data_IF_518037641069
#
_entry.id   IF_518037641069
#
_cell.length_a   1.000
_cell.length_b   1.000
_cell.length_c   1.000
_cell.angle_alpha   90.00
_cell.angle_beta   90.00
_cell.angle_gamma   90.00
#
_symmetry.space_group_name_H-M   'P 1'
#
loop_
_entity.id
_entity.type
_entity.pdbx_description
1 polymer ?
#
# COMPACT_ATOMS: atom_id res chain seq x y z
N UNK A 1 2.70 -51.67 -40.12
CA UNK A 1 3.19 -50.57 -39.62
C UNK A 1 2.68 -49.89 -39.52
N UNK A 2 1.38 -49.38 -38.89
CA UNK A 2 0.25 -48.19 -38.64
C UNK A 2 -0.10 -48.30 -37.37
N UNK A 3 -0.01 -47.85 -36.46
CA UNK A 3 -0.43 -47.52 -35.23
C UNK A 3 -0.08 -46.25 -34.18
N UNK A 4 0.55 -45.22 -34.97
CA UNK A 4 1.33 -44.05 -34.39
C UNK A 4 0.35 -42.81 -34.55
N UNK A 5 -0.46 -42.21 -35.17
CA UNK A 5 -1.40 -41.69 -35.73
C UNK A 5 -2.41 -40.60 -35.01
N UNK A 6 -3.25 -41.40 -34.00
CA UNK A 6 -3.94 -41.30 -32.90
C UNK A 6 -4.30 -40.29 -32.22
N UNK A 7 -2.92 -40.95 -31.48
CA UNK A 7 -2.70 -39.76 -29.81
C UNK A 7 -2.67 -38.39 -29.89
N UNK A 8 -2.05 -37.91 -30.91
CA UNK A 8 -1.15 -36.25 -30.64
C UNK A 8 -3.03 -35.84 -30.72
N UNK A 9 -3.99 -35.69 -31.67
CA UNK A 9 -4.76 -35.04 -32.28
C UNK A 9 -6.31 -35.23 -30.63
N UNK A 10 -6.19 -36.08 -30.20
CA UNK A 10 -7.06 -35.97 -29.05
C UNK A 10 -6.21 -34.89 -28.02
N UNK A 11 -5.21 -35.19 -27.44
CA UNK A 11 -4.29 -34.03 -26.47
C UNK A 11 -4.36 -32.82 -27.13
N UNK A 12 -4.11 -32.18 -28.16
CA UNK A 12 -4.32 -31.00 -28.13
C UNK A 12 -5.52 -30.02 -28.38
N UNK A 13 -6.77 -31.21 -28.63
CA UNK A 13 -8.02 -30.74 -29.00
C UNK A 13 -8.57 -30.36 -27.18
N UNK A 14 -8.08 -31.53 -25.96
CA UNK A 14 -8.23 -31.02 -25.08
C UNK A 14 -7.87 -29.75 -24.17
N UNK A 15 -6.64 -29.32 -24.65
CA UNK A 15 -6.03 -28.30 -24.27
C UNK A 15 -6.15 -27.12 -24.41
N UNK A 16 -7.02 -27.02 -25.84
CA UNK A 16 -7.64 -25.61 -26.15
C UNK A 16 -8.74 -25.88 -25.33
N UNK A 17 -9.32 -26.63 -25.52
CA UNK A 17 -10.71 -26.76 -24.48
C UNK A 17 -10.86 -26.32 -22.98
N UNK A 18 -9.63 -26.98 -22.53
CA UNK A 18 -9.69 -26.62 -21.24
C UNK A 18 -9.27 -24.62 -21.19
N UNK A 19 -8.44 -24.38 -22.03
CA UNK A 19 -8.18 -22.93 -21.80
C UNK A 19 -9.28 -21.84 -22.71
N UNK A 20 -9.91 -22.10 -23.48
CA UNK A 20 -11.33 -21.61 -23.71
C UNK A 20 -12.18 -21.42 -22.66
N UNK A 21 -12.65 -22.58 -21.76
CA UNK A 21 -13.31 -22.97 -20.39
C UNK A 21 -12.79 -22.21 -19.52
N UNK A 22 -11.27 -21.84 -19.15
CA UNK A 22 -10.96 -21.10 -17.99
C UNK A 22 -11.09 -19.77 -18.72
N UNK A 23 -10.94 -19.40 -19.74
CA UNK A 23 -11.06 -17.94 -20.30
C UNK A 23 -12.82 -17.08 -19.87
N UNK A 24 -13.09 -18.18 -20.40
CA UNK A 24 -14.43 -18.17 -20.25
C UNK A 24 -15.16 -18.01 -18.66
N UNK A 25 -14.56 -18.71 -17.55
CA UNK A 25 -15.18 -18.24 -16.34
C UNK A 25 -14.43 -16.97 -16.02
N UNK A 26 -12.55 -16.81 -16.18
CA UNK A 26 -12.20 -15.56 -15.84
C UNK A 26 -13.11 -13.90 -15.90
N UNK A 27 -13.34 -13.85 -17.40
CA UNK A 27 -14.63 -13.31 -17.87
C UNK A 27 -15.73 -12.97 -17.03
N UNK A 28 -16.67 -14.07 -16.37
CA UNK A 28 -17.68 -13.86 -15.82
C UNK A 28 -17.55 -13.66 -14.30
N UNK A 29 -16.29 -14.06 -13.99
CA UNK A 29 -15.82 -14.00 -12.44
C UNK A 29 -15.88 -12.04 -12.72
N UNK A 30 -15.23 -11.65 -13.32
CA UNK A 30 -14.59 -10.37 -13.55
C UNK A 30 -15.60 -9.62 -13.80
N UNK A 31 -16.76 -9.78 -14.75
CA UNK A 31 -18.05 -8.99 -15.19
C UNK A 31 -19.28 -9.20 -13.60
N UNK A 32 -18.61 -10.19 -12.89
CA UNK A 32 -19.32 -10.33 -11.56
C UNK A 32 -18.97 -9.27 -10.29
N UNK A 33 -17.38 -8.97 -10.54
CA UNK A 33 -17.11 -8.55 -9.49
C UNK A 33 -17.49 -6.79 -9.56
N UNK A 34 -17.53 -6.57 -10.93
CA UNK A 34 -17.76 -5.38 -11.57
C UNK A 34 -19.13 -4.75 -11.69
N UNK A 35 -20.05 -6.46 -11.72
CA UNK A 35 -21.79 -5.81 -11.16
C UNK A 35 -21.60 -5.46 -9.88
N UNK A 36 -20.51 -6.37 -8.84
CA UNK A 36 -21.25 -6.19 -7.38
C UNK A 36 -20.48 -4.83 -7.14
N UNK A 37 -19.52 -4.18 -7.50
CA UNK A 37 -18.85 -2.98 -7.27
C UNK A 37 -20.09 -1.66 -7.76
N UNK A 38 -20.59 -1.78 -8.68
CA UNK A 38 -21.09 -0.89 -9.36
C UNK A 38 -22.76 -1.04 -8.50
N UNK A 39 -22.95 -2.47 -8.18
CA UNK A 39 -24.30 -2.44 -7.36
C UNK A 39 -23.82 -1.63 -5.94
N UNK A 40 -22.63 -1.89 -5.25
CA UNK A 40 -22.65 -1.31 -3.75
C UNK A 40 -22.44 0.24 -4.03
N UNK A 41 -21.81 1.30 -5.37
CA UNK A 41 -22.13 1.88 -5.14
C UNK A 41 -23.73 2.86 -5.33
N UNK A 42 -24.06 2.34 -6.29
CA UNK A 42 -24.95 2.56 -6.19
C UNK A 42 -26.39 2.45 -4.84
N UNK A 43 -26.01 1.30 -3.93
CA UNK A 43 -26.86 1.10 -2.47
C UNK A 43 -26.35 1.73 -1.87
N UNK A 44 -24.79 2.89 -1.88
CA UNK A 44 -24.18 3.75 -1.24
C UNK A 44 -24.90 5.46 -1.12
N UNK A 45 -25.09 5.02 -2.31
CA UNK A 45 -25.63 6.65 -2.96
C UNK A 45 -25.83 6.77 -4.25
N UNK A 46 -27.14 6.76 -4.46
CA UNK A 46 -28.03 6.23 -6.51
C UNK A 46 -28.11 7.47 -6.71
N UNK A 47 -28.37 8.80 -6.09
CA UNK A 47 -28.06 10.30 -7.00
C UNK A 47 -27.16 10.39 -7.05
N UNK A 48 -25.46 10.12 -6.07
CA UNK A 48 -24.09 10.20 -7.13
C UNK A 48 -23.73 9.59 -8.36
N UNK A 49 -24.27 8.42 -7.88
CA UNK A 49 -24.19 7.30 -9.06
C UNK A 49 -24.94 7.60 -10.29
N UNK A 50 -25.63 8.21 -10.23
CA UNK A 50 -26.63 8.38 -11.18
C UNK A 50 -26.10 9.60 -12.51
N UNK A 51 -25.95 10.91 -11.14
CA UNK A 51 -25.15 11.71 -11.72
C UNK A 51 -23.57 11.46 -12.10
N UNK A 52 -22.60 10.36 -11.94
CA UNK A 52 -21.58 9.95 -12.23
C UNK A 52 -21.23 9.94 -13.66
N UNK A 53 -22.40 8.62 -14.00
CA UNK A 53 -23.18 7.97 -15.53
C UNK A 53 -22.97 9.25 -16.56
N UNK A 54 -24.40 10.19 -15.70
CA UNK A 54 -24.67 11.73 -16.77
C UNK A 54 -23.22 12.07 -16.75
N UNK A 55 -22.65 12.48 -16.07
CA UNK A 55 -21.12 13.72 -16.13
C UNK A 55 -20.25 12.67 -17.17
N UNK A 56 -20.09 11.40 -17.37
CA UNK A 56 -19.41 10.86 -18.05
C UNK A 56 -20.17 10.87 -19.94
N UNK A 57 -21.37 11.26 -20.08
CA UNK A 57 -21.88 11.20 -21.10
C UNK A 57 -22.00 12.50 -21.40
N UNK A 58 -21.74 13.55 -20.55
CA UNK A 58 -21.63 15.04 -21.16
C UNK A 58 -20.80 16.25 -21.14
N UNK A 59 -19.90 15.48 -21.39
CA UNK A 59 -18.00 15.89 -21.67
C UNK A 59 -18.13 16.73 -23.41
N UNK A 60 -18.48 17.96 -23.37
CA UNK A 60 -18.00 19.11 -24.47
C UNK A 60 -16.60 19.46 -24.62
N UNK A 61 -15.83 19.45 -25.65
CA UNK A 61 -14.48 20.32 -26.10
C UNK A 61 -14.73 21.43 -26.07
N UNK A 62 -14.05 22.11 -25.40
CA UNK A 62 -13.67 24.05 -25.66
C UNK A 62 -13.72 24.68 -24.90
N UNK A 63 -12.52 25.45 -24.68
CA UNK A 63 -11.73 26.65 -25.32
C UNK A 63 -12.53 28.03 -24.21
N UNK A 64 -11.17 28.59 -23.80
CA UNK A 64 -10.81 30.04 -23.71
C UNK A 64 -11.57 31.34 -22.86
N UNK A 65 -11.06 31.78 -21.96
CA UNK A 65 -11.07 33.43 -21.49
C UNK A 65 -10.18 33.49 -20.49
N UNK A 66 -9.17 33.95 -20.72
CA UNK A 66 -7.92 35.17 -19.54
C UNK A 66 -8.96 36.80 -19.16
N UNK A 67 -9.39 36.93 -18.18
CA UNK A 67 -9.45 37.98 -17.81
C UNK A 67 -8.28 38.80 -16.70
N UNK A 68 -7.64 39.64 -17.07
CA UNK A 68 -6.85 40.13 -16.26
C UNK A 68 -7.67 41.13 -15.14
N UNK A 69 -7.55 41.60 -13.63
CA UNK A 69 -8.14 42.68 -13.16
C UNK A 69 -6.75 42.84 -12.22
N UNK A 70 -6.55 44.15 -11.94
CA UNK A 70 -5.41 45.04 -11.23
C UNK A 70 -5.03 44.91 -9.91
N UNK A 71 -4.05 45.08 -9.45
CA UNK A 71 -3.25 45.35 -8.04
C UNK A 71 -3.57 46.18 -7.74
N UNK A 72 -3.69 47.04 -6.47
CA UNK A 72 -3.71 47.93 -5.51
C UNK A 72 -2.64 48.15 -4.80
N UNK A 73 -1.61 49.34 -4.73
CA UNK A 73 -0.69 49.49 -3.86
C UNK A 73 -1.50 50.15 -2.21
N UNK A 74 -0.68 48.90 -1.48
CA UNK A 74 -0.70 49.47 -0.06
C UNK A 74 0.18 50.17 0.75
N UNK A 75 0.55 51.26 1.30
CA UNK A 75 1.02 51.59 2.28
C UNK A 75 1.95 50.97 3.17
N UNK A 76 3.28 51.16 3.66
CA UNK A 76 4.06 50.62 4.81
C UNK A 76 3.79 51.39 6.06
N UNK A 77 3.34 50.42 6.94
CA UNK A 77 3.62 51.03 8.01
C UNK A 77 3.98 50.19 8.77
N UNK A 78 5.44 50.85 9.63
CA UNK A 78 6.39 50.11 10.44
C UNK A 78 5.97 49.96 12.11
N UNK A 79 5.58 48.66 12.30
CA UNK A 79 5.26 48.60 13.85
C UNK A 79 6.29 47.76 14.28
N UNK A 80 6.91 48.28 15.09
CA UNK A 80 8.13 47.17 15.97
C UNK A 80 7.60 46.22 16.61
N UNK A 81 7.41 44.73 16.67
CA UNK A 81 6.87 43.68 16.49
C UNK A 81 8.30 43.25 18.02
N UNK A 82 8.31 42.99 19.27
CA UNK A 82 8.54 42.68 19.91
C UNK A 82 8.46 41.11 20.27
N UNK A 83 9.21 40.25 20.00
CA UNK A 83 8.68 39.13 20.26
C UNK A 83 8.16 38.08 21.69
N UNK A 84 7.48 38.07 21.76
CA UNK A 84 6.47 37.51 22.59
C UNK A 84 7.01 35.87 22.74
N UNK A 85 7.95 35.31 22.81
CA UNK A 85 7.67 34.21 22.96
C UNK A 85 6.66 32.96 23.38
N UNK A 86 5.59 33.20 22.66
CA UNK A 86 4.44 31.87 23.54
C UNK A 86 5.03 30.57 23.36
N UNK A 87 5.56 30.00 24.21
CA UNK A 87 6.14 28.26 24.47
C UNK A 87 4.45 27.65 23.78
N UNK A 88 4.36 27.39 22.50
CA UNK A 88 3.42 26.48 22.47
C UNK A 88 3.07 25.22 23.48
N UNK A 89 1.67 24.73 23.93
CA UNK A 89 2.29 23.59 24.52
C UNK A 89 2.48 22.84 23.46
N UNK A 90 3.61 21.45 24.85
CA UNK A 90 4.43 20.51 23.97
C UNK A 90 3.18 19.36 24.05
N UNK A 91 2.40 19.07 22.51
CA UNK A 91 1.71 18.21 22.95
C UNK A 91 2.56 16.90 23.26
N UNK A 92 2.16 16.13 24.51
CA UNK A 92 2.60 15.44 25.23
C UNK A 92 2.14 14.10 24.60
N UNK A 93 2.59 13.08 23.69
CA UNK A 93 2.09 11.97 22.59
C UNK A 93 2.37 11.31 24.13
N UNK A 94 1.01 10.00 23.98
CA UNK A 94 0.99 9.00 24.96
C UNK A 94 1.01 7.71 23.98
N UNK A 95 2.03 7.16 25.18
CA UNK A 95 2.32 5.70 23.80
C UNK A 95 2.98 5.75 22.88
N UNK A 96 3.13 4.67 21.69
CA UNK A 96 3.80 4.96 20.43
C UNK A 96 3.08 3.99 19.40
N UNK A 97 3.47 4.59 18.41
CA UNK A 97 3.04 3.61 17.31
C UNK A 97 3.96 2.88 16.84
N UNK A 98 3.40 1.44 17.29
CA UNK A 98 4.56 -0.02 17.21
C UNK A 98 4.29 -0.61 15.65
N UNK A 99 5.31 -0.62 15.27
CA UNK A 99 5.76 -1.33 13.82
C UNK A 99 6.34 -2.77 13.49
N UNK A 100 5.81 -3.90 13.40
CA UNK A 100 6.83 -4.34 12.90
C UNK A 100 7.14 -4.73 11.59
N UNK A 101 8.00 -4.75 11.09
CA UNK A 101 8.50 -5.49 9.76
C UNK A 101 8.93 -7.12 9.62
N UNK A 102 7.71 -7.79 9.38
CA UNK A 102 7.79 -9.31 9.75
C UNK A 102 8.91 -10.03 8.84
N UNK A 103 9.57 -10.64 9.07
CA UNK A 103 10.71 -12.27 8.12
C UNK A 103 9.90 -12.57 7.73
N UNK A 104 9.43 -12.81 6.82
CA UNK A 104 8.56 -13.79 6.07
C UNK A 104 9.15 -14.04 4.62
N UNK A 105 10.34 -14.14 4.98
CA UNK A 105 11.80 -14.42 3.70
C UNK A 105 10.74 -12.93 2.28
N UNK A 106 11.13 -13.47 1.16
CA UNK A 106 10.63 -12.64 0.00
C UNK A 106 9.07 -12.33 0.14
N UNK A 107 8.98 -11.01 0.24
CA UNK A 107 7.71 -10.66 0.61
C UNK A 107 7.09 -9.43 1.75
N UNK A 108 6.20 -8.67 2.07
CA UNK A 108 5.93 -8.27 2.71
C UNK A 108 4.55 -8.15 3.79
N UNK A 109 4.60 -8.24 4.46
CA UNK A 109 3.77 -8.55 6.15
C UNK A 109 4.46 -7.70 7.13
N UNK A 110 3.41 -6.75 6.83
CA UNK A 110 3.52 -4.93 8.26
C UNK A 110 2.69 -5.04 9.45
N UNK A 111 2.95 -5.39 10.37
CA UNK A 111 1.47 -5.03 11.99
C UNK A 111 1.60 -4.07 12.39
N UNK A 112 1.12 -3.48 12.56
CA UNK A 112 1.00 -2.14 13.43
C UNK A 112 -0.14 -1.84 14.91
N UNK A 113 0.72 -1.68 15.65
CA UNK A 113 -0.36 -0.74 17.11
C UNK A 113 -0.36 0.36 17.52
N UNK A 114 -1.35 0.92 16.89
CA UNK A 114 -1.62 2.43 17.57
C UNK A 114 -1.13 2.75 18.79
N UNK A 115 -1.11 3.68 19.36
CA UNK A 115 -1.13 4.00 20.78
C UNK A 115 -2.43 3.76 21.14
N UNK A 116 -3.52 3.98 20.58
CA UNK A 116 -4.95 3.84 21.02
C UNK A 116 -5.23 2.37 21.27
N UNK A 117 -4.18 1.23 20.87
CA UNK A 117 -4.31 0.01 20.97
C UNK A 117 -5.03 -1.04 19.68
N UNK A 118 -4.97 0.06 18.86
CA UNK A 118 -6.03 -0.48 17.30
C UNK A 118 -4.87 -0.93 16.26
N UNK A 119 -5.24 -2.33 15.60
CA UNK A 119 -4.72 -2.99 14.85
C UNK A 119 -4.73 -2.92 13.48
N UNK A 120 -3.52 -2.86 12.92
CA UNK A 120 -3.07 -2.91 11.22
C UNK A 120 -2.58 -3.63 11.18
N UNK A 121 -2.67 -4.83 9.94
CA UNK A 121 -1.94 -5.66 9.00
C UNK A 121 -2.18 -5.36 7.89
N UNK A 122 -0.73 -4.61 7.23
CA UNK A 122 -0.58 -5.12 5.51
C UNK A 122 0.44 -6.09 4.51
N UNK A 123 -0.51 -6.19 4.44
CA UNK A 123 0.34 -7.69 3.70
C UNK A 123 0.07 -8.67 4.25
N UNK A 124 0.79 -9.97 4.07
CA UNK A 124 0.97 -11.29 4.51
C UNK A 124 1.37 -12.46 4.26
N UNK A 125 2.78 -12.05 2.94
CA UNK A 125 3.92 -12.68 3.21
C UNK A 125 3.08 -13.80 1.55
N UNK A 126 4.19 -14.77 1.58
CA UNK A 126 3.78 -15.83 0.50
C UNK A 126 2.89 -16.58 1.59
N UNK A 127 2.03 -17.69 1.01
CA UNK A 127 1.50 -18.45 2.06
C UNK A 127 2.30 -19.33 3.41
N UNK A 128 3.35 -19.88 2.95
CA UNK A 128 4.37 -20.85 3.63
C UNK A 128 4.67 -19.91 5.15
N UNK A 129 4.67 -18.58 4.51
CA UNK A 129 4.97 -18.10 6.13
C UNK A 129 3.41 -17.61 6.96
N UNK A 130 2.27 -18.08 6.85
CA UNK A 130 1.20 -17.72 7.46
C UNK A 130 1.09 -18.45 9.01
N UNK A 131 2.15 -19.10 9.35
CA UNK A 131 1.93 -19.78 10.40
C UNK A 131 2.88 -18.62 11.27
N UNK A 132 4.05 -18.29 10.95
CA UNK A 132 4.96 -17.56 11.46
C UNK A 132 3.94 -16.19 11.91
N UNK A 133 3.12 -15.66 10.73
CA UNK A 133 2.71 -14.41 11.07
C UNK A 133 1.35 -14.70 11.83
N UNK A 134 0.79 -15.66 12.13
CA UNK A 134 -0.16 -16.50 13.13
C UNK A 134 0.02 -16.00 14.54
N UNK A 135 1.32 -16.85 14.34
CA UNK A 135 2.84 -16.98 15.86
C UNK A 135 2.71 -15.48 16.29
N UNK A 136 3.00 -14.70 15.33
CA UNK A 136 3.44 -13.38 15.85
C UNK A 136 2.35 -12.66 16.40
N UNK A 137 1.55 -12.75 15.71
CA UNK A 137 0.09 -11.88 16.06
C UNK A 137 -0.44 -12.47 17.47
N UNK A 138 -0.43 -13.76 17.40
CA UNK A 138 -0.54 -14.35 18.94
C UNK A 138 0.30 -13.89 20.33
N UNK A 139 1.21 -13.98 19.97
CA UNK A 139 2.39 -13.85 20.70
C UNK A 139 1.97 -11.93 21.14
N UNK A 140 1.67 -11.38 20.08
CA UNK A 140 1.20 -9.91 20.26
C UNK A 140 -0.04 -9.89 20.86
N UNK A 141 -0.98 -11.05 21.39
CA UNK A 141 -2.19 -10.61 21.74
C UNK A 141 -3.17 -10.26 21.23
N UNK A 142 -3.12 -10.30 19.88
CA UNK A 142 -4.13 -9.82 18.60
C UNK A 142 -5.21 -10.94 18.33
N UNK A 143 -6.62 -10.57 19.34
CA UNK A 143 -7.79 -11.05 18.67
C UNK A 143 -8.66 -11.23 17.47
N UNK A 144 -8.45 -9.74 16.80
CA UNK A 144 -8.82 -8.80 15.44
C UNK A 144 -8.16 -7.97 14.74
N UNK A 145 -8.61 -7.94 13.65
CA UNK A 145 -7.36 -7.06 12.80
C UNK A 145 -8.96 -5.91 13.22
N UNK A 146 -8.44 -4.86 12.98
CA UNK A 146 -9.34 -3.09 12.55
C UNK A 146 -9.27 -2.97 11.67
N UNK A 147 -7.85 -3.20 10.78
CA UNK A 147 -7.63 -2.66 9.37
C UNK A 147 -6.74 -3.68 8.62
N UNK A 148 -6.99 -4.03 7.53
CA UNK A 148 -6.23 -4.88 7.12
C UNK A 148 -5.93 -4.56 5.92
N UNK A 149 -5.13 -4.14 5.21
CA UNK A 149 -4.34 -3.50 3.51
C UNK A 149 -3.91 -4.74 3.17
N UNK A 150 -4.15 -5.11 1.74
CA UNK A 150 -3.83 -5.78 0.30
C UNK A 150 -2.89 -5.10 -0.48
N UNK A 151 -1.65 -4.49 -0.82
CA UNK A 151 -1.06 -3.55 -1.10
C UNK A 151 -1.86 -3.78 -2.95
N UNK A 152 -1.18 -4.86 -3.26
CA UNK A 152 -1.23 -5.32 -4.59
C UNK A 152 -1.06 -6.81 -4.50
N UNK A 153 -1.59 -7.54 -6.11
CA UNK A 153 -2.07 -8.61 -6.20
C UNK A 153 -0.89 -9.70 -6.24
N UNK A 154 0.44 -9.55 -5.95
CA UNK A 154 0.93 -10.23 -5.77
C UNK A 154 1.43 -11.68 -4.70
N UNK A 155 1.98 -12.50 -5.01
CA UNK A 155 1.74 -13.92 -4.18
C UNK A 155 2.62 -13.89 -3.05
N UNK A 156 3.60 -12.73 -2.93
CA UNK A 156 4.59 -12.72 -2.03
C UNK A 156 4.32 -11.43 -1.16
N UNK A 157 2.88 -10.88 -1.52
CA UNK A 157 2.11 -9.79 -0.80
C UNK A 157 0.83 -10.63 0.26
N UNK A 158 0.20 -11.63 -0.91
CA UNK A 158 -1.33 -11.49 -0.45
C UNK A 158 -1.46 -12.80 -0.54
N UNK A 159 -0.09 -13.69 -0.34
CA UNK A 159 -0.10 -15.55 -0.59
C UNK A 159 -1.35 -15.91 0.90
N UNK A 160 -0.75 -15.52 2.02
CA UNK A 160 -1.16 -15.78 3.39
C UNK A 160 -2.47 -15.20 3.70
N UNK A 161 -3.25 -14.47 2.68
CA UNK A 161 -4.44 -13.36 3.12
C UNK A 161 -5.51 -14.31 2.94
N UNK A 162 -5.99 -14.81 2.31
CA UNK A 162 -7.05 -15.74 2.35
C UNK A 162 -6.77 -16.42 4.07
N UNK A 163 -5.77 -16.84 4.66
CA UNK A 163 -5.87 -17.57 5.91
C UNK A 163 -5.83 -16.63 6.55
N UNK A 164 -5.50 -15.65 6.68
CA UNK A 164 -5.65 -14.39 7.64
C UNK A 164 -6.76 -13.99 8.08
N UNK A 165 -7.50 -13.91 6.31
CA UNK A 165 -9.58 -13.54 6.37
C UNK A 165 -10.12 -14.73 7.07
N UNK A 166 -9.62 -15.83 7.00
CA UNK A 166 -10.73 -16.77 8.07
C UNK A 166 -10.23 -17.43 9.05
N UNK A 167 -9.10 -16.69 9.61
CA UNK A 167 -8.75 -17.06 10.88
C UNK A 167 -9.03 -15.75 12.19
N UNK A 168 -9.06 -14.66 11.38
CA UNK A 168 -9.25 -13.42 12.38
C UNK A 168 -10.50 -12.59 11.80
N UNK A 169 -11.37 -11.98 12.77
CA UNK A 169 -12.23 -10.94 12.67
C UNK A 169 -11.73 -9.94 12.01
N UNK A 170 -12.03 -8.85 10.89
CA UNK A 170 -11.34 -8.16 10.37
C UNK A 170 -12.45 -6.80 10.27
N UNK A 171 -12.17 -5.71 10.76
CA UNK A 171 -13.01 -4.37 10.94
C UNK A 171 -13.33 -4.01 9.77
N UNK A 172 -12.38 -3.62 8.66
CA UNK A 172 -12.20 -3.25 7.01
C UNK A 172 -10.89 -4.14 6.46
N UNK A 173 -11.34 -4.07 5.55
CA UNK A 173 -10.37 -4.15 4.39
C UNK A 173 -10.27 -3.16 3.49
N UNK A 174 -9.08 -3.38 3.06
CA UNK A 174 -8.58 -2.22 1.55
C UNK A 174 -7.72 -3.09 0.96
N UNK A 175 -7.96 -2.51 -0.62
CA UNK A 175 -6.82 -3.19 -1.66
C UNK A 175 -7.34 -2.05 -2.95
N UNK A 176 -6.50 -2.44 -3.72
CA UNK A 176 -6.50 -1.30 -4.98
C UNK A 176 -7.69 -2.16 -6.10
N UNK A 177 -7.70 -1.21 -6.91
CA UNK A 177 -9.01 -1.49 -8.22
C UNK A 177 -8.07 -2.39 -9.17
N UNK A 178 -7.34 -3.44 -8.73
CA UNK A 178 -7.03 -3.68 -9.88
C UNK A 178 -7.03 -5.62 -9.67
N UNK A 179 -7.58 -6.52 -10.86
CA UNK A 179 -7.64 -7.43 -10.96
C UNK A 179 -6.56 -8.84 -11.39
N UNK A 180 -6.39 -9.78 -10.72
CA UNK A 180 -5.50 -10.64 -11.12
C UNK A 180 -5.58 -12.24 -11.28
N UNK A 181 -5.39 -13.28 -12.23
CA UNK A 181 -6.09 -14.27 -12.68
C UNK A 181 -5.20 -15.79 -11.57
N UNK A 182 -4.43 -15.16 -10.85
CA UNK A 182 -3.98 -16.25 -10.21
C UNK A 182 -4.87 -17.10 -9.32
N UNK A 183 -4.29 -18.19 -9.14
CA UNK A 183 -5.12 -19.11 -7.39
C UNK A 183 -4.95 -18.07 -6.19
N UNK A 184 -3.90 -17.42 -6.01
CA UNK A 184 -3.55 -16.61 -4.51
C UNK A 184 -4.59 -15.80 -4.60
N UNK A 185 -5.03 -14.97 -5.43
CA UNK A 185 -5.87 -13.73 -5.63
C UNK A 185 -7.44 -14.29 -5.81
N UNK A 186 -7.73 -14.89 -6.70
CA UNK A 186 -8.89 -16.34 -6.26
C UNK A 186 -9.57 -16.36 -4.90
N UNK A 187 -8.53 -17.00 -4.22
CA UNK A 187 -8.32 -17.45 -2.58
C UNK A 187 -8.87 -16.54 -1.87
N UNK A 188 -8.30 -15.31 -1.85
CA UNK A 188 -8.60 -13.98 -1.25
C UNK A 188 -9.54 -13.48 -1.18
N UNK A 189 -10.20 -13.35 -2.23
CA UNK A 189 -11.60 -12.76 -3.10
C UNK A 189 -12.86 -13.96 -2.30
N UNK A 190 -12.16 -15.32 -2.45
CA UNK A 190 -13.63 -16.29 -2.08
C UNK A 190 -13.48 -16.28 -0.54
N UNK A 191 -12.60 -15.80 0.37
CA UNK A 191 -12.37 -15.98 1.82
C UNK A 191 -13.24 -14.11 2.26
N UNK A 192 -12.87 -13.81 0.88
CA UNK A 192 -13.35 -12.46 1.75
C UNK A 192 -15.21 -12.34 1.79
N UNK A 193 -15.84 -13.14 0.68
CA UNK A 193 -16.30 -13.51 0.36
C UNK A 193 -17.45 -14.21 1.46
N UNK A 194 -16.81 -15.64 1.54
CA UNK A 194 -17.36 -16.47 2.75
C UNK A 194 -17.56 -15.89 4.32
N UNK A 195 -16.66 -14.41 4.46
CA UNK A 195 -16.76 -13.92 5.65
C UNK A 195 -17.55 -12.76 5.26
N UNK A 196 -18.13 -12.55 4.39
CA UNK A 196 -19.31 -11.58 4.22
C UNK A 196 -18.47 -10.03 4.08
N UNK A 197 -17.39 -9.97 4.06
CA UNK A 197 -16.41 -8.77 4.44
C UNK A 197 -16.32 -8.45 2.87
N UNK A 198 -16.89 -6.68 2.69
CA UNK A 198 -16.43 -6.09 1.43
C UNK A 198 -15.55 -5.21 1.46
N UNK A 199 -14.77 -5.34 0.33
CA UNK A 199 -13.54 -4.89 0.46
C UNK A 199 -13.84 -2.95 0.08
N UNK A 200 -13.04 -2.08 0.67
CA UNK A 200 -13.19 -0.64 0.04
C UNK A 200 -11.70 -0.82 -0.82
N UNK A 201 -12.57 -0.22 -2.07
CA UNK A 201 -11.25 -0.13 -2.65
C UNK A 201 -10.30 1.42 -2.83
N UNK A 202 -9.29 1.33 -2.23
CA UNK A 202 -8.50 2.23 -1.86
C UNK A 202 -7.63 2.73 -3.47
N UNK A 203 -8.09 4.53 -3.12
CA UNK A 203 -7.29 5.45 -4.22
C UNK A 203 -7.03 6.74 -3.56
N UNK A 204 -5.78 7.30 -4.29
CA UNK A 204 -5.16 8.12 -4.17
C UNK A 204 -6.04 9.62 -4.22
N UNK A 205 -5.90 10.34 -3.23
CA UNK A 205 -6.73 12.02 -3.32
C UNK A 205 -6.18 12.67 -2.38
N UNK A 206 -6.38 13.62 -2.47
CA UNK A 206 -5.73 14.94 -1.37
C UNK A 206 -6.22 15.05 -0.07
N UNK A 207 -7.10 13.83 0.28
CA UNK A 207 -7.80 13.95 1.54
C UNK A 207 -8.10 12.41 1.69
N UNK A 208 -7.66 11.35 1.18
CA UNK A 208 -7.94 9.88 1.09
C UNK A 208 -7.12 9.58 2.24
N UNK A 209 -7.77 9.21 3.37
CA UNK A 209 -7.23 8.77 4.31
C UNK A 209 -7.98 7.00 5.06
N UNK A 210 -7.04 6.56 5.66
CA UNK A 210 -7.61 5.30 5.93
C UNK A 210 -8.01 5.65 7.90
N UNK A 211 -9.06 5.51 8.15
CA UNK A 211 -9.92 5.99 9.45
C UNK A 211 -9.32 4.79 10.37
N UNK A 212 -8.59 4.69 11.51
CA UNK A 212 -7.76 4.10 11.97
C UNK A 212 -7.61 4.22 13.72
N UNK A 213 -7.06 5.26 13.71
CA UNK A 213 -6.86 5.54 15.71
C UNK A 213 -6.95 7.38 15.01
N UNK A 214 -6.86 7.78 16.92
CA UNK A 214 -7.66 9.46 16.55
C UNK A 214 -6.12 10.29 16.38
N UNK A 215 -5.17 9.42 16.70
CA UNK A 215 -3.84 10.26 17.26
C UNK A 215 -3.16 10.22 15.62
N UNK A 216 -3.23 9.23 14.79
CA UNK A 216 -2.64 8.84 13.81
C UNK A 216 -3.28 8.68 12.96
N UNK A 217 -2.45 9.47 11.54
CA UNK A 217 -3.17 9.61 10.51
C UNK A 217 -2.27 8.84 9.11
N UNK A 218 -3.28 8.22 8.44
CA UNK A 218 -3.13 6.80 7.53
C UNK A 218 -3.46 7.46 6.20
N UNK A 219 -2.64 7.92 5.40
CA UNK A 219 -2.70 8.75 4.37
C UNK A 219 -2.66 7.92 3.23
N UNK A 220 -3.20 8.03 2.38
CA UNK A 220 -3.08 6.95 0.65
C UNK A 220 -2.74 7.97 -0.10
N UNK A 221 -1.11 7.56 -0.65
CA UNK A 221 -0.86 8.67 -1.41
C UNK A 221 -0.60 7.29 -2.86
N UNK A 222 -0.96 6.00 -3.21
CA UNK A 222 -1.11 5.53 -4.71
C UNK A 222 -2.13 4.60 -4.07
N UNK A 223 -2.88 3.81 -5.06
CA UNK A 223 -2.65 4.24 -6.38
C UNK A 223 -3.93 5.74 -6.48
N UNK A 224 -3.28 6.25 -7.35
CA UNK A 224 -4.19 7.52 -7.80
C UNK A 224 -5.39 6.93 -8.72
N UNK A 225 -6.38 7.98 -8.35
CA UNK A 225 -7.85 7.52 -9.16
C UNK A 225 -7.61 7.86 -10.56
N UNK A 226 -7.91 6.70 -11.64
CA UNK A 226 -8.37 7.61 -12.93
C UNK A 226 -6.89 6.86 -13.68
N UNK A 227 -5.99 6.59 -12.86
CA UNK A 227 -4.71 5.94 -13.91
C UNK A 227 -5.43 4.61 -14.09
N UNK A 228 -4.46 4.21 -15.31
CA UNK A 228 -3.92 2.53 -15.58
C UNK A 228 -3.24 2.26 -15.15
N UNK A 229 -2.29 1.64 -14.63
CA UNK A 229 -1.03 1.34 -14.69
C UNK A 229 -0.60 0.06 -15.16
N UNK A 230 0.15 -0.56 -16.06
CA UNK A 230 0.42 -1.36 -16.73
C UNK A 230 1.25 -2.74 -16.38
N UNK A 231 1.84 -2.05 -15.15
CA UNK A 231 2.79 -3.57 -14.08
C UNK A 231 1.60 -3.34 -12.70
N UNK A 232 1.43 -4.10 -12.41
CA UNK A 232 0.94 -4.99 -11.24
C UNK A 232 1.66 -4.07 -9.77
N UNK A 233 3.28 -3.89 -9.78
CA UNK A 233 3.36 -3.27 -8.75
C UNK A 233 3.15 -1.70 -8.55
N UNK A 234 3.26 -1.24 -9.64
CA UNK A 234 2.69 0.29 -9.61
C UNK A 234 0.99 0.38 -9.08
N UNK A 235 0.38 -0.84 -8.94
CA UNK A 235 -0.98 -0.86 -8.41
C UNK A 235 -1.19 -0.71 -7.20
N UNK A 236 0.25 -0.67 -6.41
CA UNK A 236 0.55 -0.84 -5.11
C UNK A 236 -0.46 0.19 -3.60
N UNK A 237 -0.84 0.42 -3.16
CA UNK A 237 -1.60 1.34 -2.18
C UNK A 237 -0.01 1.46 -1.54
N UNK A 238 0.28 2.73 -1.09
CA UNK A 238 0.95 3.60 -0.89
C UNK A 238 0.55 4.17 0.27
N UNK A 239 1.63 4.10 1.69
CA UNK A 239 0.72 4.79 2.89
C UNK A 239 1.87 6.15 3.28
N UNK A 240 1.64 6.72 3.65
CA UNK A 240 2.29 7.51 4.65
C UNK A 240 1.44 7.70 6.07
N UNK A 241 1.82 7.29 6.90
CA UNK A 241 1.64 6.95 8.69
C UNK A 241 1.88 7.63 9.16
N UNK A 242 1.60 8.77 9.77
CA UNK A 242 2.15 9.54 10.52
C UNK A 242 1.63 9.52 12.48
N UNK A 243 2.50 9.62 13.00
CA UNK A 243 2.09 10.34 14.98
C UNK A 243 3.02 11.04 15.27
N UNK A 244 2.49 12.49 15.73
CA UNK A 244 2.95 13.29 15.92
C UNK A 244 4.05 14.39 15.13
N UNK A 245 5.38 14.51 14.86
CA UNK A 245 6.20 14.42 14.49
C UNK A 245 7.08 13.17 13.93
N UNK A 246 6.75 12.22 14.02
CA UNK A 246 7.38 11.24 13.17
C UNK A 246 6.50 10.46 12.21
N UNK A 247 6.87 9.68 11.12
CA UNK A 247 6.26 8.83 10.65
C UNK A 247 6.81 7.46 9.77
N UNK A 248 5.83 6.99 8.99
CA UNK A 248 6.77 5.55 7.85
C UNK A 248 6.02 5.97 6.83
N UNK A 249 6.41 5.98 6.00
CA UNK A 249 5.82 5.31 4.49
C UNK A 249 6.00 3.89 3.87
N UNK A 250 5.04 3.65 3.65
CA UNK A 250 5.12 2.20 2.99
C UNK A 250 5.02 2.19 1.63
N UNK A 251 5.71 1.78 0.77
CA UNK A 251 5.52 2.15 -0.52
C UNK A 251 5.02 0.37 -1.29
N UNK A 252 4.80 -0.25 -0.12
CA UNK A 252 4.12 -1.38 -0.79
C UNK A 252 5.65 -2.29 -2.31
N UNK A 253 5.14 -2.36 -3.65
CA UNK A 253 6.24 -2.34 -4.78
C UNK A 253 5.98 -1.65 -5.36
N UNK A 254 5.51 -0.40 -5.53
CA UNK A 254 5.39 0.95 -6.02
C UNK A 254 6.60 1.07 -7.40
N UNK A 255 6.75 1.04 -7.78
CA UNK A 255 7.94 1.25 -9.00
C UNK A 255 8.07 2.96 -9.52
N UNK A 256 8.83 3.27 -10.41
CA UNK A 256 9.18 4.99 -10.75
C UNK A 256 8.03 5.25 -11.34
N UNK A 257 7.22 4.96 -11.86
CA UNK A 257 6.12 5.58 -12.97
C UNK A 257 5.05 5.79 -12.03
N UNK A 258 4.40 4.81 -10.52
CA UNK A 258 3.70 4.97 -9.63
C UNK A 258 4.49 6.28 -9.04
N UNK A 259 5.92 6.38 -8.94
CA UNK A 259 6.44 6.98 -7.72
C UNK A 259 6.14 8.68 -8.48
N UNK A 260 6.38 9.04 -10.05
CA UNK A 260 6.45 9.29 -10.39
C UNK A 260 5.16 10.33 -10.31
N UNK A 261 4.43 9.14 -10.52
CA UNK A 261 2.86 9.78 -10.42
C UNK A 261 2.51 10.50 -9.23
N UNK A 262 2.86 10.05 -7.97
CA UNK A 262 2.63 10.40 -6.73
C UNK A 262 3.65 12.12 -6.95
N UNK A 263 4.85 12.09 -7.00
CA UNK A 263 5.43 13.01 -6.74
C UNK A 263 4.77 14.59 -7.63
N UNK A 264 3.87 13.83 -9.07
CA UNK A 264 3.56 14.83 -9.83
C UNK A 264 1.97 15.35 -9.21
N UNK A 265 1.25 14.57 -8.06
CA UNK A 265 0.03 14.52 -7.66
C UNK A 265 -0.36 15.39 -6.41
N UNK A 266 0.84 15.34 -5.09
CA UNK A 266 1.13 15.80 -4.11
C UNK A 266 2.38 16.59 -3.60
N UNK A 267 1.81 17.41 -3.09
CA UNK A 267 3.16 18.32 -2.72
C UNK A 267 4.36 17.22 -1.58
N UNK A 268 5.60 17.92 -1.71
CA UNK A 268 6.54 17.15 -1.14
C UNK A 268 6.23 16.47 0.42
N UNK A 269 5.54 17.75 1.18
CA UNK A 269 4.98 17.61 2.46
C UNK A 269 4.23 16.10 3.17
N UNK A 270 3.37 15.80 1.74
CA UNK A 270 2.63 14.56 1.68
C UNK A 270 3.65 13.17 1.86
N UNK A 271 5.11 13.47 1.53
CA UNK A 271 5.91 12.36 1.55
C UNK A 271 6.89 12.32 2.98
N UNK A 272 7.28 13.48 3.67
CA UNK A 272 8.23 13.74 4.53
C UNK A 272 7.37 12.32 5.57
N UNK A 273 8.85 11.46 5.83
CA UNK A 273 8.57 10.19 6.75
C UNK A 273 10.00 10.30 7.46
N UNK A 274 9.87 10.01 8.65
CA UNK A 274 11.07 9.27 9.37
C UNK A 274 11.88 8.14 9.10
N UNK A 275 10.62 7.17 8.54
CA UNK A 275 11.06 5.73 8.33
C UNK A 275 10.63 5.63 6.59
N UNK A 276 11.10 5.23 5.67
CA UNK A 276 10.71 4.61 4.64
C UNK A 276 11.00 3.30 4.48
N UNK A 277 10.17 2.28 4.37
CA UNK A 277 9.73 0.93 4.08
C UNK A 277 9.79 0.92 2.20
N UNK A 278 11.07 0.55 1.86
CA UNK A 278 11.23 0.70 0.55
C UNK A 278 10.89 -0.16 -0.32
N UNK A 279 10.17 0.49 -1.40
CA UNK A 279 9.30 0.04 -2.56
C UNK A 279 10.26 -1.69 -3.19
N UNK A 280 9.17 -2.74 -3.83
CA UNK A 280 9.51 -3.45 -4.60
C UNK A 280 10.90 -4.17 -3.65
N UNK A 281 11.03 -4.04 -2.26
CA UNK A 281 11.60 -5.28 -1.78
C UNK A 281 13.55 -4.50 -1.75
N UNK A 282 13.41 -3.50 -2.14
CA UNK A 282 14.74 -2.74 -2.33
C UNK A 282 15.32 -2.88 -3.95
N UNK A 283 15.02 -3.33 -4.69
CA UNK A 283 15.12 -3.13 -6.18
C UNK A 283 15.06 -2.14 -7.21
N UNK A 284 16.11 -1.89 -7.59
CA UNK A 284 16.35 -0.66 -8.65
C UNK A 284 15.58 0.00 -9.43
N UNK A 285 14.37 -0.34 -9.68
CA UNK A 285 13.25 -0.22 -10.33
C UNK A 285 12.09 0.78 -9.15
N UNK A 286 12.56 0.78 -8.35
CA UNK A 286 11.74 1.72 -7.33
C UNK A 286 12.67 2.59 -6.31
N UNK A 287 12.40 3.54 -5.87
CA UNK A 287 12.89 4.57 -4.63
C UNK A 287 14.12 5.10 -5.66
N UNK A 288 13.63 5.94 -6.56
CA UNK A 288 13.76 7.00 -7.19
C UNK A 288 14.44 8.14 -6.24
N UNK A 289 15.47 8.59 -7.13
CA UNK A 289 16.59 9.69 -6.52
C UNK A 289 15.28 10.61 -6.14
N UNK A 290 14.35 11.31 -6.49
CA UNK A 290 13.26 11.93 -6.72
C UNK A 290 12.17 11.57 -5.54
N UNK A 291 11.82 10.38 -5.65
CA UNK A 291 11.49 10.13 -4.27
C UNK A 291 11.89 9.82 -3.30
N UNK A 292 13.26 9.19 -2.96
CA UNK A 292 14.10 9.52 -1.76
C UNK A 292 14.23 10.82 -1.26
N UNK A 293 14.13 11.76 -1.93
CA UNK A 293 14.19 13.03 -2.11
C UNK A 293 13.11 13.81 -1.41
N UNK A 294 11.84 13.66 -1.58
CA UNK A 294 10.67 14.21 -1.01
C UNK A 294 10.54 13.50 0.28
N UNK A 295 10.61 12.31 0.17
CA UNK A 295 10.44 11.16 1.76
C UNK A 295 11.29 11.49 2.92
N UNK A 296 12.87 11.77 2.05
CA UNK A 296 13.65 12.37 2.92
C UNK A 296 14.21 11.77 4.57
N UNK A 297 14.07 10.08 4.31
CA UNK A 297 13.97 9.03 5.79
C UNK A 297 15.58 9.25 6.19
N UNK A 298 15.24 9.73 7.91
CA UNK A 298 16.42 9.02 8.22
C UNK A 298 16.78 7.68 8.41
N UNK A 299 15.80 6.71 8.45
CA UNK A 299 16.14 4.98 8.08
C UNK A 299 14.80 4.58 7.39
N UNK A 300 15.79 3.64 6.44
CA UNK A 300 14.97 2.92 5.60
C UNK A 300 15.26 1.14 5.74
N UNK A 301 13.88 0.40 5.62
CA UNK A 301 13.73 -0.82 5.67
C UNK A 301 13.39 -1.71 4.75
N UNK A 302 14.10 -2.27 4.56
CA UNK A 302 14.02 -3.61 3.44
C UNK A 302 13.42 -4.67 3.61
N UNK A 303 12.66 -5.36 3.33
CA UNK A 303 11.84 -6.56 3.49
C UNK A 303 12.45 -7.43 2.44
N UNK A 304 12.98 -8.85 2.71
CA UNK A 304 13.50 -9.38 1.54
C UNK A 304 14.31 -10.62 2.58
N UNK A 305 13.79 -12.07 1.31
CA UNK A 305 14.38 -13.00 2.02
C UNK A 305 15.88 -13.14 1.39
N UNK A 306 16.17 -13.70 2.96
CA UNK A 306 18.06 -14.52 2.86
C UNK A 306 18.28 -15.20 1.48
N UNK A 307 19.44 -14.58 0.76
CA UNK A 307 19.50 -15.23 -0.48
C UNK A 307 18.56 -15.74 -1.56
N UNK A 308 17.41 -14.59 -1.35
CA UNK A 308 16.59 -14.52 -2.53
C UNK A 308 16.82 -14.18 -3.80
N UNK A 309 15.97 -15.30 -4.76
CA UNK A 309 16.60 -15.51 -6.57
C UNK A 309 16.74 -14.15 -7.44
N UNK A 310 15.74 -12.73 -6.45
CA UNK A 310 15.82 -11.72 -7.14
C UNK A 310 17.47 -11.16 -7.61
N UNK A 311 18.35 -11.32 -5.95
CA UNK A 311 19.22 -10.68 -5.65
C UNK A 311 18.94 -9.21 -5.04
N UNK A 312 17.71 -8.85 -4.47
CA UNK A 312 17.03 -7.83 -3.56
C UNK A 312 17.64 -7.66 -2.19
N UNK A 313 18.04 -6.81 -1.67
CA UNK A 313 18.13 -5.52 -2.03
C UNK A 313 19.30 -5.20 -3.66
N UNK A 314 19.23 -4.07 -4.37
CA UNK A 314 19.70 -4.23 -5.37
C UNK A 314 20.98 -3.21 -4.79
N UNK A 315 22.50 -3.74 -5.26
CA UNK A 315 23.50 -2.36 -5.06
C UNK A 315 23.08 -1.01 -5.38
N UNK A 316 22.85 -1.03 -6.40
CA UNK A 316 22.40 0.25 -6.95
C UNK A 316 21.26 1.29 -5.87
N UNK A 317 20.30 0.60 -5.23
CA UNK A 317 19.11 0.83 -4.35
C UNK A 317 20.33 0.71 -3.18
N UNK A 318 20.91 0.06 -2.75
CA UNK A 318 21.85 0.65 -1.30
C UNK A 318 22.94 1.52 -1.58
N UNK A 319 23.52 1.90 -2.60
CA UNK A 319 24.45 3.09 -2.90
C UNK A 319 23.51 3.99 -2.68
N UNK A 320 22.35 4.11 -3.33
CA UNK A 320 21.56 5.50 -3.49
C UNK A 320 21.76 6.02 -1.86
N UNK A 321 21.01 4.97 -1.03
CA UNK A 321 20.75 5.08 0.68
C UNK A 321 22.05 5.81 1.47
N UNK A 322 23.43 4.85 0.53
CA UNK A 322 24.46 5.49 1.62
C UNK A 322 24.28 6.65 1.29
N UNK A 323 24.24 7.14 -0.11
CA UNK A 323 25.05 8.26 -0.87
C UNK A 323 24.00 9.60 0.28
N UNK A 324 22.84 9.53 0.63
CA UNK A 324 21.98 10.42 1.26
C UNK A 324 22.10 10.19 2.73
N UNK A 325 23.03 9.17 3.15
CA UNK A 325 23.44 9.25 4.61
C UNK A 325 22.36 8.12 4.86
N UNK A 326 20.76 7.66 4.74
CA UNK A 326 20.02 6.82 5.49
C UNK A 326 20.47 5.35 6.16
N UNK A 327 20.03 5.59 7.26
CA UNK A 327 20.65 4.08 7.62
C UNK A 327 19.66 2.77 7.24
N UNK A 328 20.26 1.78 7.14
CA UNK A 328 19.33 1.06 6.28
C UNK A 328 19.11 -0.40 7.58
N UNK A 329 17.62 -0.97 7.44
CA UNK A 329 17.86 -2.06 8.32
C UNK A 329 17.32 -2.92 7.04
N UNK A 330 17.33 -4.58 7.58
CA UNK A 330 17.04 -5.81 6.50
C UNK A 330 16.66 -6.59 7.31
N UNK A 331 15.39 -7.25 6.68
CA UNK A 331 15.09 -8.59 7.40
C UNK A 331 15.58 -9.50 7.01
N UNK A 332 16.48 -9.83 5.92
CA UNK A 332 17.09 -10.78 5.36
C UNK A 332 18.68 -11.06 6.20
N UNK A 333 18.99 -10.08 7.27
CA UNK A 333 19.71 -10.12 7.67
C UNK A 333 20.02 -9.55 9.36
N UNK A 334 18.48 -9.12 9.62
CA UNK A 334 18.23 -9.15 10.90
C UNK A 334 17.00 -9.55 11.71
N UNK A 335 16.29 -10.40 10.61
CA UNK A 335 15.07 -11.13 10.93
C UNK A 335 13.84 -9.72 11.11
N UNK A 336 13.11 -10.00 11.89
CA UNK A 336 11.75 -9.42 12.01
C UNK A 336 12.42 -7.69 12.58
N UNK A 337 11.97 -6.73 12.33
CA UNK A 337 12.26 -5.34 12.41
C UNK A 337 11.33 -4.87 12.98
N UNK A 338 11.17 -4.13 14.61
CA UNK A 338 11.06 -3.35 15.37
C UNK A 338 10.73 -1.98 15.48
N UNK A 339 10.17 -1.10 14.82
CA UNK A 339 9.59 0.32 15.28
C UNK A 339 8.99 0.86 16.01
N UNK A 340 9.53 1.39 17.19
CA UNK A 340 8.67 2.73 17.98
C UNK A 340 8.79 4.05 17.38
N UNK A 341 7.54 4.52 17.46
CA UNK A 341 7.21 6.15 17.06
C UNK A 341 6.68 6.98 18.12
N UNK A 342 7.53 7.34 18.60
CA UNK A 342 7.02 7.99 20.36
C UNK A 342 6.26 9.75 19.60
N UNK A 343 6.19 9.71 18.13
CA UNK A 343 5.52 11.64 18.07
C UNK A 343 6.66 12.24 17.91
N UNK A 344 8.09 12.18 18.67
CA UNK A 344 8.84 12.83 18.39
C UNK A 344 10.78 12.09 17.72
N UNK A 345 10.75 10.76 18.04
CA UNK A 345 11.61 10.07 17.72
C UNK A 345 11.24 8.87 16.90
N UNK A 346 11.64 7.85 16.38
CA UNK A 346 12.17 6.97 15.99
C UNK A 346 12.92 5.63 16.78
N UNK A 347 12.76 4.96 17.54
CA UNK A 347 13.75 3.82 18.08
C UNK A 347 13.20 2.62 16.99
N UNK A 348 14.49 1.47 17.07
CA UNK A 348 14.52 0.25 16.10
C UNK A 348 15.65 -0.80 17.27
N UNK A 349 14.44 -1.34 17.27
CA UNK A 349 15.36 -2.62 17.54
C UNK A 349 15.00 -4.37 16.47
N UNK A 350 16.10 -4.79 16.32
CA UNK A 350 16.25 -6.12 15.84
C UNK A 350 16.11 -6.89 15.99
N UNK A 351 15.10 -8.38 15.83
CA UNK A 351 15.26 -9.57 16.43
C UNK A 351 17.04 -10.31 16.22
N UNK A 352 17.72 -10.10 15.54
CA UNK A 352 18.83 -10.61 15.27
C UNK A 352 20.03 -9.57 15.29
N UNK A 353 20.50 -8.99 16.33
CA UNK A 353 21.94 -8.24 16.60
C UNK A 353 22.80 -8.77 16.01
N UNK A 354 23.78 -8.14 15.48
CA UNK A 354 25.22 -8.57 15.14
C UNK A 354 26.16 -8.54 16.96
#
# INVERSE_FOLDING_TARGET
MQRKTRSSRSQKRNVSRSRKAMRSKAVVLGCALLFVLALIAYLRDPEAFTQGLEAVAQTPAGSDGLQQTGIPSAETESSTFSPSTSAQPETEFDGALEIYVLDVGQGDSIFLRAPGGETMLIDAGEAQYFSEIDSFLKEQDVASLDVVVATHPHSDHIGGMSQIIETYEIGNFYMPAVTHTTATFEKMLSALEAREITPTIAYASSHAEIAWDEDVSVRILSPLEGMDYEDLNDWSIVLNITYGETGILLAGDAEAYAEDAMLVSFPAEDFAATVLKLGHHGSSTSTTEAFLSAVSPQIAIVSAGAGNSYGHPDEETLALLEAYGVTVCRTDEQGTIHIMLDGKAAEIEVEKAD
#
